data_IF_337040606905
#
_entry.id   IF_337040606905
#
_cell.length_a   1.000
_cell.length_b   1.000
_cell.length_c   1.000
_cell.angle_alpha   90.00
_cell.angle_beta   90.00
_cell.angle_gamma   90.00
#
_symmetry.space_group_name_H-M   'P 1'
#
loop_
_entity.id
_entity.type
_entity.pdbx_description
1 polymer ?
#
# COMPACT_ATOMS: atom_id res chain seq x y z
N UNK A 1 2.08 0.37 1.51
CA UNK A 1 2.08 -0.95 2.26
C UNK A 1 0.87 -1.34 1.79
N UNK A 2 -0.82 -1.54 1.84
CA UNK A 2 -1.56 -1.84 1.26
C UNK A 2 -1.64 -2.18 -0.02
N UNK A 3 -1.34 -1.38 -1.01
CA UNK A 3 -0.43 -2.25 -2.37
C UNK A 3 0.10 -3.00 -2.68
N UNK A 4 1.48 -3.22 -1.78
CA UNK A 4 2.73 -3.89 -1.90
C UNK A 4 1.99 -5.20 -1.30
N UNK A 5 1.43 -5.45 0.13
CA UNK A 5 0.77 -6.60 0.60
C UNK A 5 0.00 -7.20 -0.33
N UNK A 6 -0.93 -6.41 -1.09
CA UNK A 6 -2.38 -7.07 -1.98
C UNK A 6 -1.40 -7.67 -3.74
N UNK A 7 -0.16 -6.97 -3.59
CA UNK A 7 0.42 -8.01 -5.07
C UNK A 7 1.33 -8.69 -4.61
N UNK A 8 2.11 -8.79 -3.49
CA UNK A 8 2.75 -10.11 -2.60
C UNK A 8 1.85 -10.93 -2.21
N UNK A 9 0.85 -11.00 -1.81
CA UNK A 9 -0.26 -12.05 -1.56
C UNK A 9 -0.65 -12.75 -2.38
N UNK A 10 -1.35 -11.75 -3.93
CA UNK A 10 -1.57 -12.13 -5.38
C UNK A 10 -2.88 -12.60 -5.30
N UNK A 11 -3.17 -14.16 -5.89
CA UNK A 11 -4.37 -14.72 -5.83
C UNK A 11 -4.44 -15.91 -4.67
N UNK A 12 -3.31 -16.20 -3.85
CA UNK A 12 -3.33 -17.04 -2.69
C UNK A 12 -4.00 -16.21 -1.66
N UNK A 13 -4.17 -15.01 -1.32
CA UNK A 13 -5.62 -14.00 -0.39
C UNK A 13 -6.66 -14.54 -0.22
N UNK A 14 -7.06 -14.89 -2.07
CA UNK A 14 -8.24 -15.35 -2.49
C UNK A 14 -8.99 -16.67 -2.23
N UNK A 15 -8.03 -17.36 -2.26
CA UNK A 15 -7.77 -18.79 -2.14
C UNK A 15 -7.68 -19.77 -1.03
N UNK A 16 -8.12 -18.87 -0.32
CA UNK A 16 -7.95 -19.42 1.67
C UNK A 16 -8.86 -20.00 1.57
N UNK A 17 -9.26 -21.32 2.01
CA UNK A 17 -10.46 -22.07 2.36
C UNK A 17 -10.90 -21.68 3.65
N UNK A 18 -12.26 -22.34 4.08
CA UNK A 18 -12.91 -22.13 5.59
C UNK A 18 -11.89 -23.05 6.50
N UNK A 19 -11.66 -22.08 7.40
CA UNK A 19 -11.18 -23.05 8.82
C UNK A 19 -11.41 -24.18 9.27
N UNK A 20 -13.01 -24.84 8.84
CA UNK A 20 -13.68 -25.33 9.58
C UNK A 20 -12.62 -26.93 8.25
N UNK A 21 -12.24 -26.52 7.00
CA UNK A 21 -11.43 -27.23 6.26
C UNK A 21 -10.14 -28.35 7.09
N UNK A 22 -9.59 -27.35 7.97
CA UNK A 22 -8.74 -28.17 8.67
C UNK A 22 -8.81 -29.19 9.34
N UNK A 23 -10.22 -29.58 10.07
CA UNK A 23 -10.62 -30.83 10.66
C UNK A 23 -11.55 -31.64 10.31
N UNK A 24 -11.67 -31.73 8.93
CA UNK A 24 -12.39 -32.76 7.88
C UNK A 24 -11.19 -33.19 7.21
N UNK A 25 -12.04 -34.23 5.94
CA UNK A 25 -11.31 -34.67 5.38
C UNK A 25 -10.21 -34.45 4.06
N UNK A 26 -10.49 -32.42 3.91
CA UNK A 26 -9.63 -32.35 2.98
C UNK A 26 -8.19 -31.62 4.17
N UNK A 27 -7.97 -31.98 5.72
CA UNK A 27 -6.87 -31.23 6.72
C UNK A 27 -5.44 -31.68 5.83
N UNK A 28 -5.07 -32.85 5.14
CA UNK A 28 -4.53 -33.36 4.75
C UNK A 28 -4.03 -32.85 3.60
N UNK A 29 -4.30 -32.56 2.43
CA UNK A 29 -3.63 -31.80 1.32
C UNK A 29 -3.81 -30.34 1.59
N UNK A 30 -4.84 -29.75 2.78
CA UNK A 30 -4.43 -28.31 2.82
C UNK A 30 -2.61 -28.16 3.98
N UNK A 31 -2.92 -28.92 4.69
CA UNK A 31 -1.99 -28.98 5.54
C UNK A 31 -0.60 -29.03 4.50
N UNK A 32 -0.51 -29.73 3.31
CA UNK A 32 0.71 -30.14 2.52
C UNK A 32 0.74 -28.85 1.26
N UNK A 33 -0.16 -28.23 0.94
CA UNK A 33 -0.66 -27.36 0.08
C UNK A 33 0.29 -25.70 0.61
N UNK A 34 -0.32 -25.56 1.68
CA UNK A 34 -0.18 -24.11 2.38
C UNK A 34 1.02 -24.03 3.53
N UNK A 35 1.14 -25.22 3.95
CA UNK A 35 2.51 -24.78 4.50
C UNK A 35 3.81 -24.58 4.31
N UNK A 36 4.57 -23.74 4.97
CA UNK A 36 6.11 -23.11 4.20
C UNK A 36 7.08 -23.89 5.44
N UNK A 37 7.95 -23.64 5.03
CA UNK A 37 9.48 -23.48 6.39
C UNK A 37 9.21 -22.59 7.14
N UNK A 38 8.31 -21.37 7.37
CA UNK A 38 8.44 -19.80 8.58
C UNK A 38 7.16 -20.68 8.93
N UNK A 39 5.89 -21.14 8.17
CA UNK A 39 4.06 -21.44 8.82
C UNK A 39 3.72 -22.35 8.76
N UNK A 40 3.22 -22.83 9.38
CA UNK A 40 1.86 -23.74 9.91
C UNK A 40 1.27 -22.96 8.43
N UNK A 41 0.30 -24.41 8.16
CA UNK A 41 -0.78 -23.91 6.98
C UNK A 41 -2.09 -22.69 7.77
N UNK A 42 -2.46 -23.34 8.99
CA UNK A 42 -3.42 -21.76 9.42
C UNK A 42 -2.35 -20.95 10.03
N UNK A 43 -1.13 -20.96 10.08
CA UNK A 43 -0.95 -19.34 10.42
C UNK A 43 -0.48 -18.97 9.08
N UNK A 44 -0.61 -19.19 7.84
CA UNK A 44 -0.23 -18.32 6.42
C UNK A 44 -1.93 -18.29 5.96
N UNK A 45 -2.62 -19.12 6.55
CA UNK A 45 -4.06 -19.10 5.98
C UNK A 45 -4.46 -17.31 6.87
N UNK A 46 -4.25 -17.66 8.00
CA UNK A 46 -4.64 -16.65 9.28
C UNK A 46 -4.33 -15.03 8.23
N UNK A 47 -2.80 -15.32 8.02
CA UNK A 47 -2.34 -13.87 7.48
C UNK A 47 -2.82 -13.74 6.09
N UNK A 48 -3.45 -14.51 4.96
CA UNK A 48 -3.27 -14.27 4.05
C UNK A 48 -4.99 -13.47 4.24
N UNK A 49 -5.86 -14.36 4.53
CA UNK A 49 -7.15 -13.63 5.27
C UNK A 49 -7.14 -12.23 5.96
N UNK A 50 -5.94 -11.70 6.36
CA UNK A 50 -5.62 -10.56 7.12
C UNK A 50 -5.52 -9.80 6.26
N UNK A 51 -4.46 -10.25 5.20
CA UNK A 51 -4.27 -9.39 4.33
C UNK A 51 -5.31 -9.01 3.21
N UNK A 52 -5.88 -9.82 2.79
CA UNK A 52 -7.58 -9.58 2.23
C UNK A 52 -8.46 -8.65 2.78
N UNK A 53 -9.13 -8.89 4.31
CA UNK A 53 -9.31 -7.79 5.23
C UNK A 53 -9.14 -6.80 4.99
N UNK A 54 -7.68 -6.29 5.03
CA UNK A 54 -7.13 -4.89 4.70
C UNK A 54 -7.28 -3.99 3.48
N UNK A 55 -7.10 -5.22 2.69
CA UNK A 55 -6.74 -4.72 1.37
C UNK A 55 -8.29 -4.52 0.02
N UNK A 56 -8.56 -5.42 0.45
CA UNK A 56 -9.85 -5.99 -0.41
C UNK A 56 -11.22 -6.11 0.19
N UNK A 57 -11.31 -6.23 1.18
CA UNK A 57 -12.83 -6.34 1.62
C UNK A 57 -13.38 -5.13 1.93
N UNK A 58 -14.80 -5.08 2.15
CA UNK A 58 -14.83 -3.83 2.19
C UNK A 58 -14.80 -2.73 3.10
N UNK A 59 -14.39 -3.51 5.12
CA UNK A 59 -13.67 -2.86 5.46
C UNK A 59 -12.66 -2.33 5.45
N UNK A 60 -11.48 -3.00 4.70
CA UNK A 60 -10.04 -2.09 4.99
C UNK A 60 -10.44 -1.02 4.04
N UNK A 61 -11.18 -1.54 2.96
CA UNK A 61 -11.40 0.07 1.24
C UNK A 61 -12.48 1.09 2.33
N UNK A 62 -13.03 0.68 3.32
CA UNK A 62 -13.52 1.87 4.20
C UNK A 62 -12.55 2.66 4.85
N UNK A 63 -11.49 1.52 5.29
CA UNK A 63 -10.50 2.63 6.35
C UNK A 63 -9.45 3.29 5.56
N UNK A 64 -9.24 2.72 4.19
CA UNK A 64 -7.97 3.54 3.49
C UNK A 64 -8.89 5.01 3.08
N UNK A 65 -10.04 4.76 2.73
CA UNK A 65 -11.22 6.02 2.22
C UNK A 65 -11.27 6.68 3.46
N UNK A 66 -11.10 6.34 4.25
CA UNK A 66 -10.98 7.55 5.96
C UNK A 66 -9.64 7.87 5.82
N UNK A 67 -8.73 7.08 5.84
CA UNK A 67 -7.31 7.83 6.29
C UNK A 67 -6.86 8.72 4.80
N UNK A 68 -7.62 8.48 3.70
CA UNK A 68 -7.31 9.56 2.36
C UNK A 68 -7.78 10.84 2.55
N UNK A 69 -8.98 10.81 3.49
CA UNK A 69 -9.73 12.12 2.96
C UNK A 69 -9.54 12.67 4.82
N UNK A 70 -9.26 11.74 5.47
CA UNK A 70 -9.20 12.43 7.50
C UNK A 70 -9.00 13.63 7.65
N UNK A 71 -8.28 14.18 6.65
CA UNK A 71 -6.86 15.65 6.89
C UNK A 71 -7.92 16.68 5.52
N UNK A 72 -9.03 16.16 5.74
CA UNK A 72 -9.89 17.28 4.10
C UNK A 72 -9.37 16.67 2.55
N UNK A 73 -9.64 17.52 1.34
CA UNK A 73 -9.48 17.26 0.49
C UNK A 73 -7.76 17.01 0.12
N UNK A 74 -6.83 16.25 -0.25
CA UNK A 74 -5.63 16.17 -0.55
C UNK A 74 -5.19 17.30 -1.71
N UNK A 75 -5.96 17.45 -2.96
CA UNK A 75 -6.25 18.19 -3.73
C UNK A 75 -5.71 19.51 -3.56
N UNK A 76 -6.82 20.18 -2.71
CA UNK A 76 -7.28 21.51 -2.34
C UNK A 76 -5.89 21.43 -1.74
N UNK A 77 -5.54 20.71 -0.67
CA UNK A 77 -4.50 20.69 0.20
C UNK A 77 -3.42 21.08 -0.42
N UNK A 78 -3.21 20.13 -1.73
CA UNK A 78 -1.49 20.36 -2.28
C UNK A 78 -1.68 21.62 -3.30
N UNK A 79 -3.19 22.20 -3.89
CA UNK A 79 -3.03 23.76 -4.91
C UNK A 79 -2.82 24.96 -3.51
N UNK A 80 -3.40 24.62 -2.38
CA UNK A 80 -2.86 25.70 -1.38
C UNK A 80 -1.29 25.64 -1.22
N UNK A 81 -0.98 24.86 -1.11
CA UNK A 81 0.98 24.73 -1.31
C UNK A 81 1.67 24.90 -2.11
N UNK A 82 1.22 24.59 -3.20
CA UNK A 82 1.58 25.39 -4.60
C UNK A 82 1.62 26.64 -4.70
N UNK A 83 0.18 27.72 -4.16
CA UNK A 83 -0.02 29.12 -4.68
C UNK A 83 0.99 29.53 -3.71
N UNK A 84 0.88 29.00 -2.07
CA UNK A 84 2.04 29.63 -0.90
C UNK A 84 3.33 29.48 -0.75
N UNK A 85 3.84 28.44 -1.83
CA UNK A 85 4.99 28.08 -1.79
C UNK A 85 5.97 28.89 -1.76
N UNK A 86 7.52 28.99 -0.82
CA UNK A 86 7.76 30.35 -0.91
C UNK A 86 8.83 29.69 -2.10
N UNK A 87 9.54 30.15 -3.06
CA UNK A 87 10.14 30.25 -3.99
C UNK A 87 11.49 31.09 -4.48
N UNK A 88 11.67 32.01 -3.15
CA UNK A 88 12.75 33.30 -3.60
C UNK A 88 14.39 32.84 -3.22
N UNK A 89 14.30 30.99 -2.74
CA UNK A 89 15.83 30.43 -2.51
C UNK A 89 15.67 30.05 -3.84
N UNK A 90 14.76 29.37 -4.48
CA UNK A 90 14.68 28.80 -6.17
C UNK A 90 15.28 29.92 -7.28
N UNK A 91 14.05 30.89 -7.03
CA UNK A 91 14.39 31.64 -8.11
C UNK A 91 15.73 32.32 -8.01
N UNK A 92 16.42 32.57 -6.88
CA UNK A 92 17.96 33.50 -6.81
C UNK A 92 18.68 32.34 -7.35
N UNK A 93 18.89 30.69 -7.18
CA UNK A 93 19.49 29.98 -8.34
C UNK A 93 19.66 30.10 -9.60
N UNK A 94 18.28 30.16 -9.93
CA UNK A 94 18.42 30.68 -11.28
C UNK A 94 19.24 31.42 -11.80
N UNK A 95 18.72 32.67 -10.89
CA UNK A 95 19.40 34.29 -10.98
C UNK A 95 20.96 33.58 -11.74
N UNK A 96 21.42 33.36 -10.59
CA UNK A 96 22.81 33.29 -10.48
C UNK A 96 23.28 32.08 -11.45
N UNK A 97 22.46 30.85 -12.15
CA UNK A 97 22.66 29.97 -13.56
C UNK A 97 22.66 30.78 -14.41
N UNK A 98 21.68 31.32 -14.59
CA UNK A 98 21.52 32.12 -16.18
C UNK A 98 22.15 33.59 -16.38
N UNK A 99 23.02 34.05 -15.02
CA UNK A 99 23.94 35.11 -15.14
C UNK A 99 25.28 34.87 -15.34
N UNK A 100 25.60 33.05 -14.71
CA UNK A 100 26.94 32.82 -15.25
C UNK A 100 26.91 32.67 -16.50
N UNK A 101 26.47 32.25 -17.51
CA UNK A 101 25.87 31.92 -18.92
C UNK A 101 26.28 33.38 -19.83
N UNK A 102 25.50 33.95 -19.05
CA UNK A 102 25.68 35.57 -19.98
C UNK A 102 27.36 36.40 -19.94
N UNK A 103 28.01 35.73 -19.51
CA UNK A 103 29.79 36.24 -19.04
C UNK A 103 31.01 35.61 -20.09
N UNK A 104 30.67 34.41 -21.08
CA UNK A 104 31.34 33.97 -21.87
C UNK A 104 30.92 33.89 -23.25
N UNK A 105 30.26 35.58 -23.32
CA UNK A 105 30.08 35.39 -24.99
C UNK A 105 31.28 37.25 -25.08
#
# INVERSE_FOLDING_TARGET
ALRVTQHLAAGSMVGVPSFAEFNGDNAAILNQALTTDRATAQERSRLLNLAFDLTSAGFGQRQLMYEYYHGGDPMRIRAQHYQHADLQAGNHMLDQLLSTDSVDH
#
